data_IF_050886759916
#
_entry.id   IF_050886759916
#
_cell.length_a   1.000
_cell.length_b   1.000
_cell.length_c   1.000
_cell.angle_alpha   90.00
_cell.angle_beta   90.00
_cell.angle_gamma   90.00
#
_symmetry.space_group_name_H-M   'P 1'
#
loop_
_entity.id
_entity.type
_entity.pdbx_description
1 polymer ?
#
# COMPACT_ATOMS: atom_id res chain seq x y z
N UNK A 1 19.98 -30.52 43.81
CA UNK A 1 20.10 -30.45 41.85
C UNK A 1 18.70 -30.48 41.19
N UNK A 2 18.24 -29.36 40.40
CA UNK A 2 19.24 -27.84 39.80
C UNK A 2 18.71 -26.39 39.34
N UNK A 3 19.28 -26.12 40.12
CA UNK A 3 19.17 -24.71 40.11
C UNK A 3 19.71 -23.64 39.28
N UNK A 4 20.39 -24.37 38.11
CA UNK A 4 21.52 -24.33 37.22
C UNK A 4 21.34 -23.73 36.06
N UNK A 5 20.15 -23.74 35.48
CA UNK A 5 19.37 -23.47 34.23
C UNK A 5 18.94 -21.75 33.62
N UNK A 6 18.59 -21.47 34.95
CA UNK A 6 17.91 -19.97 34.56
C UNK A 6 18.93 -18.84 34.37
N UNK A 7 19.78 -18.48 34.77
CA UNK A 7 21.22 -17.84 34.46
C UNK A 7 21.68 -17.68 32.98
N UNK A 8 21.97 -18.62 32.18
CA UNK A 8 22.54 -18.81 30.75
C UNK A 8 21.50 -18.77 29.97
N UNK A 9 20.18 -18.59 30.04
CA UNK A 9 19.23 -18.49 29.51
C UNK A 9 18.88 -16.55 29.47
N UNK A 10 18.78 -15.94 30.14
CA UNK A 10 18.93 -14.36 30.40
C UNK A 10 20.11 -13.93 29.90
N UNK A 11 21.53 -14.68 30.06
CA UNK A 11 22.91 -14.12 29.31
C UNK A 11 22.57 -13.89 28.11
N UNK A 12 21.94 -14.98 27.13
CA UNK A 12 21.98 -15.03 26.42
C UNK A 12 20.58 -13.91 25.49
N UNK A 13 19.46 -13.66 25.85
CA UNK A 13 18.92 -12.70 25.48
C UNK A 13 19.46 -11.11 26.00
N UNK A 14 20.37 -10.93 26.93
CA UNK A 14 20.60 -10.21 26.89
C UNK A 14 22.03 -9.49 26.09
N UNK A 15 22.49 -10.81 25.53
CA UNK A 15 23.66 -10.06 24.46
C UNK A 15 23.07 -10.43 22.79
N UNK A 16 21.74 -10.90 22.61
CA UNK A 16 21.18 -10.71 21.45
C UNK A 16 20.42 -9.31 21.58
N UNK A 17 19.96 -8.52 22.29
CA UNK A 17 19.73 -7.48 22.69
C UNK A 17 20.37 -6.76 22.33
N UNK A 18 21.34 -6.34 22.94
CA UNK A 18 22.62 -5.76 22.93
C UNK A 18 23.23 -5.69 21.82
N UNK A 19 23.29 -6.84 21.15
CA UNK A 19 24.17 -6.62 19.52
C UNK A 19 23.15 -5.84 18.97
N UNK A 20 21.68 -6.18 18.99
CA UNK A 20 21.13 -5.49 18.24
C UNK A 20 20.35 -3.81 18.59
N UNK A 21 20.71 -3.55 19.35
CA UNK A 21 20.98 -2.09 20.17
C UNK A 21 22.09 -1.64 19.40
N UNK A 22 22.87 -2.63 18.77
CA UNK A 22 24.64 -1.87 18.30
C UNK A 22 24.35 -1.81 16.84
N UNK A 23 23.76 -2.75 16.21
CA UNK A 23 23.22 -2.76 15.23
C UNK A 23 22.48 -1.44 14.04
N UNK A 24 21.57 -1.53 15.39
CA UNK A 24 20.42 -0.32 15.13
C UNK A 24 21.33 1.51 15.41
N UNK A 25 22.12 1.34 16.29
CA UNK A 25 22.80 2.84 16.22
C UNK A 25 23.83 2.54 15.37
N UNK A 26 24.56 1.59 14.50
CA UNK A 26 25.69 1.92 13.35
C UNK A 26 24.55 2.23 12.28
N UNK A 27 23.07 1.45 11.77
CA UNK A 27 22.77 1.65 10.94
C UNK A 27 22.02 2.94 10.79
N UNK A 28 21.48 3.59 11.73
CA UNK A 28 21.39 5.15 11.67
C UNK A 28 22.19 5.98 11.76
N UNK A 29 23.56 6.03 12.30
CA UNK A 29 25.07 6.65 12.01
C UNK A 29 25.07 6.68 10.30
N UNK A 30 24.75 5.51 9.92
CA UNK A 30 25.54 5.68 8.30
C UNK A 30 24.13 6.52 7.69
N UNK A 31 23.06 6.63 8.32
CA UNK A 31 22.16 6.76 6.84
C UNK A 31 22.11 8.81 8.05
N UNK A 32 22.92 9.13 8.66
CA UNK A 32 23.29 10.45 8.66
C UNK A 32 24.20 11.26 8.48
N UNK A 33 25.11 10.25 8.16
CA UNK A 33 26.39 11.45 8.39
C UNK A 33 27.25 11.12 6.81
N UNK A 34 26.84 10.53 5.63
CA UNK A 34 27.03 11.08 4.40
C UNK A 34 25.92 11.81 3.50
N UNK A 35 25.36 12.73 3.79
CA UNK A 35 24.51 13.65 3.81
C UNK A 35 24.89 15.10 3.82
N UNK A 36 25.93 15.40 4.41
CA UNK A 36 26.47 16.66 4.47
C UNK A 36 27.78 16.71 4.25
N UNK A 37 28.25 17.82 3.51
CA UNK A 37 29.54 18.41 3.34
C UNK A 37 29.93 17.92 2.03
N UNK A 38 29.98 18.51 0.46
CA UNK A 38 31.24 18.76 -0.32
C UNK A 38 30.72 19.70 -1.05
N UNK A 39 31.36 21.31 -1.18
CA UNK A 39 30.85 22.08 -2.73
C UNK A 39 31.34 21.60 -3.67
N UNK A 40 30.58 21.89 -4.64
CA UNK A 40 31.13 21.95 -6.02
C UNK A 40 31.99 22.88 -6.37
N UNK A 41 32.88 22.59 -7.33
CA UNK A 41 33.85 23.53 -8.30
C UNK A 41 34.90 23.05 -9.16
N UNK A 42 34.66 23.81 -10.44
CA UNK A 42 35.27 22.72 -11.75
C UNK A 42 36.60 22.78 -12.10
N UNK A 43 37.44 21.92 -12.43
CA UNK A 43 39.10 21.68 -12.83
C UNK A 43 39.16 22.77 -14.15
N UNK A 44 40.06 23.47 -13.87
CA UNK A 44 40.80 24.25 -15.10
C UNK A 44 41.76 23.41 -15.52
N UNK A 45 41.91 23.52 -17.21
CA UNK A 45 43.22 22.78 -17.82
C UNK A 45 44.49 22.68 -17.19
N UNK A 46 45.25 21.94 -17.04
CA UNK A 46 46.96 22.24 -17.52
C UNK A 46 47.72 21.24 -18.10
N UNK A 47 48.35 21.06 -18.98
CA UNK A 47 48.62 20.36 -19.60
C UNK A 47 50.26 19.57 -19.45
N UNK A 48 50.15 18.65 -19.65
CA UNK A 48 51.90 17.79 -19.91
C UNK A 48 51.45 16.92 -21.19
N UNK A 49 52.91 16.49 -21.37
CA UNK A 49 53.00 16.20 -22.81
C UNK A 49 54.02 15.15 -22.45
N UNK A 50 53.86 13.27 -22.67
CA UNK A 50 54.81 12.92 -23.71
C UNK A 50 54.30 11.54 -24.12
N UNK A 51 54.07 11.69 -25.61
CA UNK A 51 54.36 10.52 -26.32
C UNK A 51 54.35 9.00 -26.38
N UNK A 52 53.21 8.57 -27.05
CA UNK A 52 53.27 7.83 -28.26
C UNK A 52 54.36 6.07 -27.96
N UNK A 53 54.21 5.08 -29.16
CA UNK A 53 52.74 4.74 -30.11
C UNK A 53 52.34 3.28 -30.08
N UNK A 54 51.48 2.76 -30.88
CA UNK A 54 51.20 2.03 -31.69
C UNK A 54 49.57 1.48 -32.55
N UNK A 55 49.29 2.22 -33.42
CA UNK A 55 48.45 1.60 -33.95
C UNK A 55 46.93 1.05 -34.40
N UNK A 56 46.00 1.66 -34.94
CA UNK A 56 44.89 1.64 -35.60
C UNK A 56 44.24 -0.07 -35.75
N UNK A 57 42.96 0.45 -36.68
CA UNK A 57 42.30 1.58 -37.70
C UNK A 57 41.10 1.62 -37.04
N UNK A 58 40.10 2.60 -37.41
CA UNK A 58 39.12 2.92 -36.49
C UNK A 58 37.78 2.38 -37.83
N UNK A 59 36.32 1.92 -36.87
CA UNK A 59 35.23 1.85 -37.58
C UNK A 59 34.26 2.38 -37.45
N UNK A 60 34.04 3.77 -38.25
CA UNK A 60 32.82 4.53 -38.39
C UNK A 60 31.39 3.38 -38.29
N UNK A 61 30.28 3.57 -37.97
CA UNK A 61 29.24 3.28 -37.97
C UNK A 61 28.59 4.15 -37.41
N UNK A 62 27.94 5.01 -37.54
CA UNK A 62 26.67 5.92 -37.18
C UNK A 62 25.11 4.87 -37.78
N UNK A 63 24.73 3.93 -36.68
CA UNK A 63 22.90 4.46 -36.86
C UNK A 63 22.28 4.42 -35.75
N UNK A 64 21.90 6.03 -35.72
CA UNK A 64 20.62 6.23 -35.22
C UNK A 64 20.03 4.90 -34.56
N UNK A 65 19.88 4.67 -33.53
CA UNK A 65 18.66 3.55 -32.61
C UNK A 65 17.90 4.87 -31.83
N UNK A 66 16.70 5.24 -31.88
CA UNK A 66 16.06 6.11 -31.52
C UNK A 66 16.15 5.57 -30.17
N UNK A 67 16.30 5.90 -28.85
CA UNK A 67 16.07 6.06 -27.30
C UNK A 67 14.41 5.43 -27.28
N UNK A 68 14.30 4.26 -27.31
CA UNK A 68 13.03 3.89 -27.24
C UNK A 68 12.28 4.34 -25.58
N UNK A 69 11.38 5.42 -25.78
CA UNK A 69 10.78 6.15 -24.90
C UNK A 69 10.23 5.11 -23.93
N UNK A 70 10.12 5.15 -22.55
CA UNK A 70 9.02 5.07 -21.33
C UNK A 70 7.54 5.33 -22.11
N UNK A 71 6.59 4.62 -22.68
CA UNK A 71 5.56 4.90 -23.19
C UNK A 71 4.84 3.44 -23.54
N UNK A 72 4.23 2.81 -22.05
CA UNK A 72 3.63 1.87 -22.54
C UNK A 72 3.40 1.54 -20.44
N UNK A 73 2.73 2.52 -19.69
CA UNK A 73 1.97 2.39 -18.52
C UNK A 73 0.57 3.54 -18.77
N UNK A 74 -0.13 3.54 -19.70
CA UNK A 74 -1.38 4.24 -19.87
C UNK A 74 -2.67 2.94 -20.76
N UNK A 75 -2.89 2.43 -19.51
CA UNK A 75 -4.50 1.60 -20.41
C UNK A 75 -4.79 0.84 -18.72
N UNK A 76 -5.19 1.10 -17.79
CA UNK A 76 -5.67 0.71 -16.97
C UNK A 76 -6.51 1.45 -15.56
N UNK A 77 -5.81 2.59 -15.24
CA UNK A 77 -6.65 3.86 -14.18
C UNK A 77 -6.66 4.68 -14.85
N UNK A 78 -8.32 4.56 -14.84
CA UNK A 78 -9.59 5.57 -15.12
C UNK A 78 -9.89 6.51 -14.44
N UNK A 79 -9.29 8.10 -14.47
CA UNK A 79 -9.61 8.91 -13.46
C UNK A 79 -11.13 9.02 -13.15
N UNK A 80 -11.96 8.62 -12.40
CA UNK A 80 -13.02 9.37 -11.71
C UNK A 80 -12.76 10.85 -10.96
N UNK A 81 -12.72 11.70 -11.59
CA UNK A 81 -12.80 12.58 -11.28
C UNK A 81 -14.16 13.49 -11.00
N UNK A 82 -14.46 13.37 -9.99
CA UNK A 82 -16.22 13.64 -9.41
C UNK A 82 -15.94 15.49 -9.72
N UNK A 83 -16.46 15.80 -10.32
CA UNK A 83 -16.34 17.09 -10.51
C UNK A 83 -18.29 18.15 -10.08
N UNK A 84 -18.39 18.43 -8.79
CA UNK A 84 -19.39 19.17 -8.11
C UNK A 84 -19.60 20.29 -9.06
N UNK A 85 -20.26 20.66 -9.79
CA UNK A 85 -20.88 22.12 -10.69
C UNK A 85 -22.43 22.48 -9.53
N UNK A 86 -22.37 23.10 -8.82
CA UNK A 86 -23.53 23.88 -7.99
C UNK A 86 -23.76 25.27 -8.99
N UNK A 87 -24.78 25.08 -9.75
CA UNK A 87 -25.55 25.85 -10.44
C UNK A 87 -27.41 25.87 -10.47
N UNK A 88 -27.82 26.78 -9.54
CA UNK A 88 -29.40 26.94 -9.27
C UNK A 88 -29.71 27.13 -10.92
N UNK A 89 -31.58 26.95 -10.78
CA UNK A 89 -32.33 27.18 -11.78
C UNK A 89 -32.80 26.90 -13.27
N UNK A 90 -33.88 26.79 -13.62
CA UNK A 90 -35.26 26.56 -14.47
C UNK A 90 -35.73 25.37 -14.91
N UNK A 91 -37.23 25.56 -14.69
CA UNK A 91 -38.50 25.12 -14.79
C UNK A 91 -38.21 24.76 -16.45
N UNK A 92 -38.66 23.15 -17.23
CA UNK A 92 -39.12 23.41 -18.18
C UNK A 92 -39.83 21.74 -18.45
N UNK A 93 -41.06 22.04 -19.34
CA UNK A 93 -41.74 20.72 -19.30
C UNK A 93 -41.14 19.71 -19.90
N UNK A 94 -42.39 18.83 -19.64
CA UNK A 94 -43.50 17.49 -20.48
C UNK A 94 -42.38 16.89 -21.87
N UNK A 95 -42.23 15.65 -21.40
CA UNK A 95 -41.88 14.78 -22.78
C UNK A 95 -42.54 13.79 -22.61
N UNK A 96 -43.38 12.83 -23.06
CA UNK A 96 -43.66 11.61 -23.04
C UNK A 96 -43.18 10.65 -23.88
N UNK A 97 -42.64 9.42 -23.31
CA UNK A 97 -42.06 8.37 -23.90
C UNK A 97 -41.08 7.66 -23.06
N UNK A 98 -42.72 6.10 -23.33
CA UNK A 98 -42.65 4.77 -23.39
C UNK A 98 -42.06 4.41 -22.12
N UNK A 99 -42.97 3.52 -21.67
CA UNK A 99 -43.52 2.99 -20.12
C UNK A 99 -41.93 1.21 -20.70
N UNK A 100 -40.91 1.74 -20.77
CA UNK A 100 -40.39 0.42 -20.78
C UNK A 100 -39.67 -0.07 -19.03
N UNK A 101 -41.00 -1.22 -18.79
CA UNK A 101 -40.76 -1.59 -17.75
C UNK A 101 -39.26 -2.20 -17.84
N UNK A 102 -38.41 -1.30 -17.16
CA UNK A 102 -36.87 -1.02 -16.62
C UNK A 102 -37.62 -1.87 -15.04
N UNK A 103 -37.82 -3.10 -14.63
CA UNK A 103 -37.04 -3.47 -13.65
C UNK A 103 -35.99 -3.37 -13.15
N UNK A 104 -36.04 -2.23 -12.35
CA UNK A 104 -34.66 -1.57 -11.69
C UNK A 104 -35.23 -2.85 -10.63
N UNK A 105 -34.97 -4.37 -10.69
CA UNK A 105 -34.22 -4.57 -9.93
C UNK A 105 -32.98 -4.23 -8.87
N UNK A 106 -33.89 -3.17 -8.25
CA UNK A 106 -32.99 -2.83 -6.84
C UNK A 106 -32.77 -4.16 -5.94
N UNK A 107 -32.33 -5.23 -6.32
CA UNK A 107 -31.71 -6.10 -5.64
C UNK A 107 -30.70 -5.47 -4.67
N UNK A 108 -32.01 -4.89 -3.11
CA UNK A 108 -30.63 -4.47 -2.41
C UNK A 108 -29.65 -5.81 -1.93
N UNK A 109 -29.12 -5.64 -2.82
CA UNK A 109 -27.57 -6.91 -2.89
C UNK A 109 -27.02 -6.43 -1.93
N UNK A 110 -26.80 -7.44 -0.74
CA UNK A 110 -26.66 -7.28 0.96
C UNK A 110 -24.83 -7.15 0.49
N UNK A 111 -24.49 -5.78 0.44
CA UNK A 111 -22.89 -5.46 0.28
C UNK A 111 -22.76 -5.26 2.00
N UNK A 112 -21.22 -5.42 2.42
CA UNK A 112 -20.80 -5.17 3.40
C UNK A 112 -18.85 -4.47 3.34
N UNK A 113 -18.60 -4.25 4.41
CA UNK A 113 -16.84 -3.83 4.90
C UNK A 113 -16.18 -4.37 5.47
N UNK A 114 -16.19 -5.57 5.30
CA UNK A 114 -15.43 -6.88 6.06
C UNK A 114 -13.78 -6.25 5.88
N UNK A 115 -13.16 -5.53 5.48
CA UNK A 115 -11.99 -5.37 5.30
C UNK A 115 -11.81 -4.21 6.05
N UNK A 116 -12.36 -3.28 6.61
CA UNK A 116 -12.25 -1.95 7.41
C UNK A 116 -12.47 -0.71 6.51
N UNK A 117 -11.68 0.17 7.28
CA UNK A 117 -11.63 1.29 6.28
C UNK A 117 -10.17 1.92 6.33
N UNK A 118 -9.77 2.85 5.76
CA UNK A 118 -8.56 3.43 5.57
C UNK A 118 -8.03 4.56 5.64
N UNK A 119 -7.34 5.57 6.11
CA UNK A 119 -6.68 6.62 5.24
C UNK A 119 -5.44 6.71 5.21
N UNK A 120 -4.84 7.47 4.03
CA UNK A 120 -3.21 7.30 3.74
C UNK A 120 -3.11 8.73 2.94
N UNK A 121 -1.44 8.51 2.54
CA UNK A 121 -1.19 9.78 1.76
C UNK A 121 -1.99 11.48 2.26
N UNK A 122 -1.84 11.50 3.12
CA UNK A 122 -2.57 13.11 3.76
C UNK A 122 -1.56 14.13 3.41
N UNK A 123 -1.82 15.11 2.41
CA UNK A 123 -1.52 16.60 2.43
C UNK A 123 -2.02 17.37 3.52
N UNK A 124 -2.02 18.64 3.42
CA UNK A 124 -2.23 19.93 4.14
C UNK A 124 -3.76 20.12 4.06
N UNK A 125 -4.09 20.25 2.88
CA UNK A 125 -5.83 20.24 2.32
C UNK A 125 -6.30 19.03 2.06
N UNK A 126 -5.85 17.41 2.40
CA UNK A 126 -6.93 16.96 1.66
C UNK A 126 -5.97 14.93 2.43
N UNK A 127 -6.77 14.19 1.86
CA UNK A 127 -6.04 12.92 2.70
C UNK A 127 -6.79 11.76 1.27
N UNK A 128 -6.12 10.98 1.49
CA UNK A 128 -7.03 9.43 0.50
C UNK A 128 -7.81 9.06 1.90
N UNK A 129 -9.02 8.58 1.12
CA UNK A 129 -10.18 7.77 2.09
C UNK A 129 -10.29 6.35 1.39
N UNK A 130 -9.85 5.62 2.03
CA UNK A 130 -9.47 3.90 1.67
C UNK A 130 -10.78 2.95 1.62
N UNK A 131 -11.84 2.13 1.41
CA UNK A 131 -12.47 0.79 1.79
C UNK A 131 -12.75 0.01 1.04
N UNK A 132 -13.51 -1.11 0.89
CA UNK A 132 -13.74 -1.83 0.27
C UNK A 132 -15.39 -2.44 0.27
N UNK A 133 -15.99 -2.34 -1.13
CA UNK A 133 -16.84 -3.08 -0.62
C UNK A 133 -16.92 -4.67 -1.11
N UNK A 134 -17.68 -5.27 0.08
CA UNK A 134 -17.64 -6.73 -0.41
C UNK A 134 -19.25 -7.44 -0.29
N UNK A 135 -19.10 -7.80 -1.92
CA UNK A 135 -20.44 -8.07 -2.39
C UNK A 135 -20.85 -9.36 -1.33
N UNK A 136 -22.51 -9.95 -0.58
CA UNK A 136 -22.30 -11.35 -0.40
C UNK A 136 -22.83 -11.91 -2.06
N UNK A 137 -23.09 -11.23 -2.83
CA UNK A 137 -23.14 -11.85 -4.22
C UNK A 137 -22.03 -12.16 -5.09
N UNK A 138 -21.55 -13.08 -5.98
CA UNK A 138 -20.40 -12.77 -6.92
C UNK A 138 -21.09 -12.49 -8.73
N UNK A 139 -20.83 -11.09 -9.04
CA UNK A 139 -21.24 -10.97 -10.09
C UNK A 139 -20.77 -9.89 -10.43
N UNK A 140 -21.39 -9.29 -11.98
CA UNK A 140 -20.39 -8.20 -12.82
C UNK A 140 -21.03 -7.03 -12.28
N UNK A 141 -21.57 -6.78 -10.70
CA UNK A 141 -22.47 -5.35 -10.37
C UNK A 141 -21.52 -4.51 -9.97
N UNK A 142 -22.01 -3.14 -10.11
CA UNK A 142 -21.39 -2.08 -9.83
C UNK A 142 -22.28 -1.22 -8.85
N UNK A 143 -21.12 -0.75 -7.59
CA UNK A 143 -21.86 0.07 -6.32
C UNK A 143 -21.64 1.40 -6.38
N UNK A 144 -23.11 2.40 -6.03
CA UNK A 144 -22.70 3.11 -6.13
C UNK A 144 -22.33 3.49 -4.20
N UNK A 145 -20.97 4.03 -3.90
CA UNK A 145 -20.34 4.08 -2.30
C UNK A 145 -20.52 5.85 -2.12
N UNK A 146 -21.67 6.38 -1.26
CA UNK A 146 -21.42 7.69 -0.52
C UNK A 146 -20.38 7.43 0.13
N UNK A 147 -19.81 8.89 1.01
CA UNK A 147 -18.44 9.06 1.66
C UNK A 147 -18.60 10.30 1.95
N UNK A 148 -18.52 10.22 3.30
CA UNK A 148 -18.68 11.67 4.70
C UNK A 148 -17.58 11.60 5.33
N UNK A 149 -16.90 13.27 5.31
CA UNK A 149 -16.10 13.55 6.21
C UNK A 149 -16.48 14.57 6.84
N UNK A 150 -16.55 14.51 8.80
CA UNK A 150 -16.92 15.24 9.54
C UNK A 150 -15.62 15.80 10.32
N UNK A 151 -15.80 16.50 11.54
CA UNK A 151 -15.00 17.03 12.41
C UNK A 151 -15.51 16.92 13.38
N UNK A 152 -16.27 15.81 13.92
CA UNK A 152 -16.41 15.09 14.83
C UNK A 152 -16.98 13.53 14.63
N UNK A 153 -16.86 12.71 15.69
CA UNK A 153 -16.82 11.19 15.54
C UNK A 153 -18.21 10.77 15.48
N UNK A 154 -19.49 11.65 15.70
CA UNK A 154 -20.44 11.77 15.73
C UNK A 154 -21.12 11.62 14.35
N UNK A 155 -20.51 12.04 13.53
CA UNK A 155 -20.65 12.66 11.93
C UNK A 155 -22.34 13.00 11.97
N UNK A 156 -21.98 14.65 12.61
CA UNK A 156 -22.93 15.59 13.24
C UNK A 156 -22.45 16.82 12.02
N UNK A 157 -21.19 17.24 12.28
CA UNK A 157 -20.64 18.37 10.92
C UNK A 157 -20.05 18.02 9.94
N UNK A 158 -20.85 17.17 9.13
CA UNK A 158 -20.06 17.05 7.97
C UNK A 158 -19.24 18.14 6.73
N UNK A 159 -17.98 17.88 6.45
CA UNK A 159 -17.44 18.88 5.46
C UNK A 159 -17.13 18.58 4.29
N UNK A 160 -17.22 17.23 4.25
CA UNK A 160 -17.15 16.98 2.15
C UNK A 160 -17.50 15.71 2.82
N UNK A 161 -18.07 15.07 1.47
CA UNK A 161 -18.80 14.31 1.22
C UNK A 161 -19.27 13.97 -0.68
N UNK A 162 -19.70 12.80 -0.82
CA UNK A 162 -19.70 12.63 -2.07
C UNK A 162 -20.07 10.70 -2.41
N UNK A 163 -19.88 10.22 -4.20
CA UNK A 163 -20.45 9.33 -4.40
C UNK A 163 -19.30 8.54 -5.35
N UNK A 164 -18.80 8.00 -5.04
CA UNK A 164 -17.88 7.08 -5.91
C UNK A 164 -18.93 5.52 -6.48
N UNK A 165 -18.35 5.05 -7.96
CA UNK A 165 -18.41 3.71 -8.20
C UNK A 165 -17.92 2.67 -8.38
N UNK A 166 -17.87 1.86 -7.52
CA UNK A 166 -16.50 0.27 -7.42
C UNK A 166 -17.22 -0.62 -8.29
N UNK A 167 -16.41 -2.16 -8.63
CA UNK A 167 -17.15 -2.97 -9.38
C UNK A 167 -15.79 -4.14 -8.99
N UNK A 168 -16.10 -4.85 -9.92
CA UNK A 168 -15.56 -6.35 -9.74
C UNK A 168 -13.96 -5.97 -10.85
N UNK A 169 -13.66 -4.74 -11.48
CA UNK A 169 -12.84 -4.49 -12.55
C UNK A 169 -11.60 -3.41 -10.99
N UNK A 170 -11.57 -3.23 -10.31
CA UNK A 170 -10.94 -2.80 -9.49
C UNK A 170 -11.11 -3.56 -7.74
N UNK A 171 -11.59 -4.36 -7.88
CA UNK A 171 -12.19 -5.32 -7.03
C UNK A 171 -12.53 -4.90 -6.02
N UNK A 172 -13.63 -4.18 -6.49
CA UNK A 172 -14.81 -3.36 -5.59
C UNK A 172 -14.30 -2.17 -4.07
N UNK A 173 -12.98 -1.80 -4.55
CA UNK A 173 -12.16 -1.02 -3.19
C UNK A 173 -12.77 0.09 -4.15
N UNK A 174 -12.51 0.71 -3.06
CA UNK A 174 -12.74 2.42 -2.98
C UNK A 174 -11.93 3.34 -2.65
N UNK A 175 -11.41 4.74 -3.11
CA UNK A 175 -10.24 5.61 -2.82
C UNK A 175 -10.90 7.00 -3.73
N UNK A 176 -10.89 7.76 -2.55
CA UNK A 176 -11.42 8.93 -2.65
C UNK A 176 -10.27 9.84 -2.29
N UNK A 177 -9.90 11.12 -2.94
CA UNK A 177 -9.05 12.30 -2.57
C UNK A 177 -10.03 13.24 -1.99
N UNK A 178 -9.99 12.85 -1.25
CA UNK A 178 -11.08 14.21 0.09
C UNK A 178 -10.08 15.20 -0.03
N UNK A 179 -10.59 16.39 -0.50
CA UNK A 179 -9.96 17.49 -0.37
C UNK A 179 -10.73 18.60 0.73
N UNK A 180 -9.94 20.01 -0.10
CA UNK A 180 -11.25 21.09 0.54
C UNK A 180 -10.61 20.98 2.31
N UNK A 181 -9.76 20.22 2.97
CA UNK A 181 -9.85 19.93 4.31
C UNK A 181 -8.89 21.47 5.25
N UNK A 182 -9.17 21.76 6.23
CA UNK A 182 -7.95 22.50 6.87
C UNK A 182 -6.50 21.90 6.99
N UNK A 183 -5.48 22.49 7.18
CA UNK A 183 -4.17 21.72 7.58
C UNK A 183 -4.29 21.56 9.29
N UNK A 184 -3.07 20.38 9.69
CA UNK A 184 -3.38 19.62 10.68
C UNK A 184 -4.16 19.70 11.58
N UNK A 185 -5.27 19.17 11.09
CA UNK A 185 -6.91 19.84 11.68
C UNK A 185 -7.39 17.43 11.71
N UNK A 186 -7.53 17.13 13.12
CA UNK A 186 -7.97 15.63 12.60
C UNK A 186 -9.93 15.90 12.37
N UNK A 187 -9.82 14.65 11.26
CA UNK A 187 -11.52 14.37 10.73
C UNK A 187 -11.95 13.13 10.92
N UNK A 188 -12.86 13.20 11.03
CA UNK A 188 -14.06 11.56 10.95
C UNK A 188 -14.43 11.10 9.63
N UNK A 189 -14.68 9.87 8.90
CA UNK A 189 -14.78 9.89 8.01
C UNK A 189 -15.85 8.27 7.84
N UNK A 190 -16.58 8.01 7.04
CA UNK A 190 -17.56 6.87 6.87
C UNK A 190 -17.73 6.53 5.54
N UNK A 191 -18.18 5.58 5.20
CA UNK A 191 -18.82 5.28 4.12
C UNK A 191 -20.05 4.25 4.04
N UNK A 192 -20.90 4.62 2.84
CA UNK A 192 -22.15 4.05 2.86
C UNK A 192 -22.17 3.29 1.38
N UNK A 193 -22.55 1.88 1.31
CA UNK A 193 -23.13 1.69 0.24
C UNK A 193 -24.77 0.93 0.93
N UNK A 194 -25.77 1.29 -0.42
CA UNK A 194 -27.17 0.86 -0.07
C UNK A 194 -27.11 1.95 1.23
N UNK A 195 -27.78 0.31 2.61
CA UNK A 195 -28.26 0.93 4.01
C UNK A 195 -26.99 0.31 4.64
N UNK A 196 -25.55 0.03 4.24
CA UNK A 196 -25.31 -0.34 5.48
C UNK A 196 -24.09 0.32 5.22
N UNK A 197 -23.10 0.96 6.38
CA UNK A 197 -22.55 1.58 7.34
C UNK A 197 -21.21 1.14 7.23
N UNK A 198 -19.81 2.01 6.92
CA UNK A 198 -18.76 1.39 7.21
C UNK A 198 -18.84 1.48 9.08
N UNK A 199 -17.36 1.21 9.13
CA UNK A 199 -17.31 1.70 10.49
C UNK A 199 -16.49 3.23 10.70
N UNK A 200 -16.55 3.75 11.47
CA UNK A 200 -15.76 5.36 11.41
C UNK A 200 -14.37 5.62 11.60
N UNK A 201 -13.70 5.73 10.61
CA UNK A 201 -12.57 6.23 10.68
C UNK A 201 -12.04 7.34 11.04
N UNK A 202 -11.10 7.55 11.44
CA UNK A 202 -10.44 8.51 12.01
C UNK A 202 -9.17 9.35 10.92
N UNK A 203 -8.94 10.34 10.92
CA UNK A 203 -7.95 10.86 9.97
C UNK A 203 -7.02 12.21 10.46
N UNK A 204 -5.99 12.34 9.84
CA UNK A 204 -5.24 14.15 10.00
C UNK A 204 -4.92 14.57 9.13
N UNK A 205 -5.08 16.23 8.52
CA UNK A 205 -4.27 16.54 7.80
C UNK A 205 -2.74 17.39 7.97
N UNK A 206 -2.20 17.30 6.94
CA UNK A 206 -0.81 17.68 7.43
C UNK A 206 -0.89 19.05 7.56
N UNK A 207 0.20 19.73 8.37
CA UNK A 207 0.61 20.99 9.05
C UNK A 207 1.07 21.65 7.68
N UNK A 208 1.08 23.26 7.48
CA UNK A 208 1.84 24.14 6.93
C UNK A 208 2.79 25.01 8.08
N UNK A 209 3.49 25.24 6.93
CA UNK A 209 5.00 26.01 7.96
C UNK A 209 5.84 24.51 9.04
N UNK A 210 6.37 25.15 9.87
CA UNK A 210 7.02 24.52 10.99
C UNK A 210 6.56 24.08 12.02
N UNK A 211 6.91 22.71 12.52
CA UNK A 211 5.95 22.28 13.66
C UNK A 211 6.70 21.77 14.78
N UNK A 212 6.69 21.64 16.12
CA UNK A 212 7.33 21.56 17.41
C UNK A 212 7.84 20.28 17.32
N UNK A 213 6.68 19.41 17.01
CA UNK A 213 7.01 18.34 16.88
C UNK A 213 6.18 17.22 15.89
N UNK A 214 6.48 15.89 15.66
CA UNK A 214 5.65 15.29 15.12
C UNK A 214 6.07 13.85 15.57
N UNK A 215 4.59 12.70 16.29
CA UNK A 215 4.62 11.89 16.42
C UNK A 215 3.75 10.28 15.52
N UNK A 216 5.14 9.38 14.85
CA UNK A 216 5.01 8.45 14.39
C UNK A 216 5.03 7.27 14.89
N UNK A 217 4.12 6.17 14.42
CA UNK A 217 4.56 4.48 14.48
C UNK A 217 5.02 4.19 12.97
N UNK A 218 5.71 3.49 13.17
CA UNK A 218 6.70 2.91 11.81
C UNK A 218 6.81 1.54 12.13
N UNK A 219 6.28 0.59 11.09
CA UNK A 219 6.15 -0.86 11.26
C UNK A 219 7.10 -0.78 9.39
N UNK A 220 7.44 -2.43 9.79
CA UNK A 220 7.03 -3.09 8.48
C UNK A 220 7.25 -5.06 8.41
N UNK A 221 7.40 -5.81 7.56
CA UNK A 221 7.43 -7.22 7.86
C UNK A 221 6.37 -7.69 8.67
N UNK A 222 5.50 -7.20 7.88
CA UNK A 222 3.93 -7.81 8.96
C UNK A 222 3.12 -8.96 8.44
N UNK A 223 4.03 -10.34 8.26
CA UNK A 223 4.17 -11.29 8.12
C UNK A 223 2.94 -12.12 8.48
N UNK A 224 1.80 -12.30 8.15
CA UNK A 224 0.46 -12.78 8.63
C UNK A 224 0.72 -14.03 9.30
N UNK A 225 1.37 -15.40 8.36
CA UNK A 225 1.14 -16.51 9.08
C UNK A 225 2.52 -16.27 10.19
N UNK A 226 3.24 -15.23 10.49
CA UNK A 226 3.83 -15.38 11.56
C UNK A 226 3.80 -15.50 12.73
N UNK A 227 2.58 -14.48 13.22
CA UNK A 227 1.84 -14.25 14.44
C UNK A 227 1.03 -13.27 14.06
N UNK A 228 0.49 -12.91 15.69
CA UNK A 228 -1.16 -12.14 15.75
C UNK A 228 0.08 -10.23 15.23
N UNK A 229 -1.13 -9.47 14.89
CA UNK A 229 -0.80 -8.49 14.80
C UNK A 229 -0.77 -7.36 15.56
N UNK A 230 -0.66 -7.83 17.00
CA UNK A 230 -0.93 -7.00 18.96
C UNK A 230 -0.09 -5.67 18.65
N UNK A 231 1.16 -5.24 18.02
CA UNK A 231 1.42 -3.91 18.17
C UNK A 231 0.78 -3.03 17.43
N UNK A 232 0.07 -3.60 15.90
CA UNK A 232 -1.17 -2.76 15.54
C UNK A 232 -2.28 -2.27 16.41
N UNK A 233 -2.81 -3.11 17.14
CA UNK A 233 -4.11 -2.67 18.17
C UNK A 233 -2.98 -2.04 19.23
N UNK A 234 -2.27 -2.18 19.78
CA UNK A 234 -1.19 -1.26 20.62
C UNK A 234 -1.19 0.27 19.84
N UNK A 235 -0.45 0.06 18.83
CA UNK A 235 -0.38 1.72 18.04
C UNK A 235 -2.30 2.55 17.79
N UNK A 236 -2.78 1.51 17.68
CA UNK A 236 -4.72 2.00 17.47
C UNK A 236 -4.51 2.63 18.69
N UNK A 237 -4.53 1.98 19.82
CA UNK A 237 -4.87 2.77 21.14
C UNK A 237 -4.57 4.04 21.69
N UNK A 238 -3.54 4.27 20.45
CA UNK A 238 -3.00 6.11 20.86
C UNK A 238 -3.55 7.14 19.90
N UNK A 239 -4.01 8.14 20.77
CA UNK A 239 -4.85 9.16 20.37
C UNK A 239 -3.92 10.02 19.87
N UNK A 240 -2.63 10.39 20.19
CA UNK A 240 -1.42 11.31 20.25
C UNK A 240 -0.18 10.89 18.85
N UNK A 241 -0.86 9.82 17.70
CA UNK A 241 -0.65 9.27 16.83
C UNK A 241 -0.63 10.56 15.55
N UNK A 242 -0.14 11.21 14.96
CA UNK A 242 -0.08 12.29 13.83
C UNK A 242 -0.08 11.32 12.48
N UNK A 243 0.54 10.52 12.60
CA UNK A 243 0.84 9.32 11.19
C UNK A 243 1.26 7.63 11.95
N UNK A 244 1.13 7.17 10.97
CA UNK A 244 1.78 5.84 10.82
C UNK A 244 2.23 5.76 9.43
N UNK A 245 3.72 5.23 9.70
CA UNK A 245 4.54 4.93 8.33
C UNK A 245 5.07 3.30 8.43
N UNK A 246 4.12 2.56 6.94
CA UNK A 246 4.62 1.42 6.82
C UNK A 246 5.68 1.45 5.99
N UNK A 247 7.05 0.55 5.95
CA UNK A 247 8.15 0.49 4.88
C UNK A 247 8.41 -0.79 4.32
N UNK A 248 7.31 -0.96 3.74
CA UNK A 248 7.23 -1.83 3.03
C UNK A 248 6.97 -3.28 4.07
N UNK A 249 6.99 -4.97 2.92
CA UNK A 249 6.23 -6.21 3.26
C UNK A 249 4.92 -5.86 4.46
N UNK A 250 4.51 -5.20 3.77
CA UNK A 250 2.75 -5.52 4.22
C UNK A 250 2.04 -6.68 4.05
N UNK A 251 2.75 -7.32 2.94
CA UNK A 251 2.08 -8.75 2.66
C UNK A 251 3.77 -9.46 2.14
N UNK A 252 3.39 -10.54 2.52
CA UNK A 252 4.33 -11.68 1.68
C UNK A 252 3.36 -12.72 0.98
N UNK A 253 4.30 -12.94 -0.21
CA UNK A 253 3.73 -13.61 -1.58
C UNK A 253 3.65 -14.97 -1.32
N UNK A 254 4.42 -15.87 -0.11
CA UNK A 254 4.62 -17.46 -0.07
C UNK A 254 3.22 -18.39 -0.13
N UNK A 255 3.26 -19.57 -0.09
CA UNK A 255 2.10 -20.19 0.16
C UNK A 255 2.64 -20.70 1.33
N UNK A 256 1.68 -21.68 1.90
CA UNK A 256 1.97 -22.69 2.79
C UNK A 256 2.96 -23.79 3.05
N UNK A 257 3.43 -24.17 1.32
CA UNK A 257 4.38 -25.58 1.64
C UNK A 257 5.36 -25.32 0.14
N UNK A 258 6.78 -25.01 0.67
CA UNK A 258 7.51 -24.81 -0.40
C UNK A 258 8.12 -26.20 -0.92
N UNK A 259 9.06 -26.07 -1.58
CA UNK A 259 9.86 -27.65 -1.89
C UNK A 259 11.39 -26.95 -1.96
N UNK A 260 12.02 -28.02 -0.61
CA UNK A 260 13.60 -27.73 -0.67
C UNK A 260 14.39 -28.27 -1.86
N UNK A 261 15.57 -28.21 -1.48
CA UNK A 261 16.96 -28.59 -2.73
C UNK A 261 16.82 -29.99 -2.96
N UNK A 262 15.99 -31.15 -2.01
CA UNK A 262 16.02 -32.44 -1.94
C UNK A 262 14.95 -32.64 -2.72
N UNK A 263 14.00 -31.76 -3.21
CA UNK A 263 12.66 -32.14 -3.58
C UNK A 263 11.88 -32.72 -2.88
N UNK A 264 11.72 -32.51 -1.30
CA UNK A 264 10.96 -32.56 -0.06
C UNK A 264 10.12 -31.42 -0.08
N UNK A 265 8.71 -31.87 -0.10
CA UNK A 265 7.47 -30.32 0.37
C UNK A 265 7.53 -30.52 1.55
N UNK A 266 8.38 -29.13 1.80
CA UNK A 266 8.38 -28.42 3.67
C UNK A 266 7.28 -27.26 3.97
N UNK A 267 6.71 -27.00 5.16
CA UNK A 267 6.41 -25.47 5.11
C UNK A 267 7.09 -24.18 4.52
N UNK A 268 6.70 -23.80 3.84
CA UNK A 268 7.17 -22.36 3.38
C UNK A 268 7.63 -21.15 4.64
N UNK A 269 7.80 -20.53 4.41
CA UNK A 269 8.77 -19.22 5.14
C UNK A 269 7.26 -18.76 6.53
N UNK A 270 7.42 -19.04 7.14
CA UNK A 270 6.46 -18.43 8.07
C UNK A 270 5.25 -19.75 8.57
N UNK A 271 5.40 -20.52 7.93
CA UNK A 271 4.80 -21.65 8.00
C UNK A 271 4.07 -22.55 8.57
N UNK A 272 5.32 -23.19 9.48
CA UNK A 272 5.09 -24.22 10.43
C UNK A 272 4.62 -24.34 11.39
N UNK A 273 3.92 -22.92 12.10
CA UNK A 273 2.81 -22.90 12.86
C UNK A 273 1.22 -22.19 12.89
N UNK A 274 1.51 -21.65 11.28
CA UNK A 274 0.26 -21.04 10.64
C UNK A 274 -0.97 -21.58 10.90
N UNK A 275 -1.11 -23.03 11.18
CA UNK A 275 -2.34 -23.88 10.89
C UNK A 275 -2.78 -23.94 12.47
N UNK A 276 -1.77 -24.55 13.28
CA UNK A 276 -2.38 -24.31 14.75
C UNK A 276 -2.60 -23.19 15.58
N UNK A 277 -2.22 -21.78 15.12
CA UNK A 277 -2.85 -20.06 15.71
C UNK A 277 -4.05 -19.90 13.96
N UNK A 278 -4.30 -20.57 13.51
CA UNK A 278 -5.65 -19.87 12.65
C UNK A 278 -5.02 -18.80 11.98
N UNK A 279 -3.88 -19.00 11.22
CA UNK A 279 -2.69 -17.89 10.55
C UNK A 279 -2.80 -18.15 9.04
N UNK A 280 -3.11 -19.74 8.61
CA UNK A 280 -2.68 -20.02 7.25
C UNK A 280 -2.70 -19.52 5.98
N UNK A 281 -2.09 -18.78 5.15
CA UNK A 281 -2.42 -17.87 4.07
C UNK A 281 -3.21 -18.51 3.03
N UNK A 282 -3.86 -17.60 2.39
CA UNK A 282 -4.75 -17.72 1.38
C UNK A 282 -4.23 -16.70 0.24
N UNK A 283 -4.10 -17.38 -1.07
CA UNK A 283 -4.09 -18.66 -1.37
C UNK A 283 -3.32 -19.62 -0.53
N UNK A 284 -3.16 -21.02 -0.65
CA UNK A 284 -2.47 -22.07 -0.10
C UNK A 284 -1.32 -22.34 -0.68
N UNK A 285 -1.18 -21.44 -1.93
CA UNK A 285 0.07 -21.20 -2.96
C UNK A 285 0.95 -19.89 -3.02
N UNK A 286 2.19 -19.88 -3.78
CA UNK A 286 2.48 -18.93 -3.86
C UNK A 286 1.49 -17.83 -4.62
N UNK A 287 1.73 -16.38 -4.90
CA UNK A 287 0.56 -15.78 -5.90
C UNK A 287 1.75 -15.01 -6.31
N UNK A 288 0.86 -15.34 -7.71
CA UNK A 288 1.50 -14.77 -9.28
C UNK A 288 0.74 -14.01 -10.06
N UNK A 289 -0.81 -14.08 -9.30
CA UNK A 289 -1.50 -13.64 -10.34
C UNK A 289 -2.41 -12.57 -10.08
N UNK A 290 -3.30 -11.52 -10.53
CA UNK A 290 -3.94 -10.23 -10.30
C UNK A 290 -4.80 -10.56 -9.29
N UNK A 291 -5.75 -12.08 -9.20
CA UNK A 291 -6.29 -12.57 -8.13
C UNK A 291 -6.13 -13.19 -6.67
N UNK A 292 -4.76 -13.54 -7.25
CA UNK A 292 -3.87 -14.20 -5.57
C UNK A 292 -3.56 -13.43 -5.35
N UNK A 293 -2.73 -11.98 -5.47
CA UNK A 293 -2.64 -11.03 -5.01
C UNK A 293 -3.94 -10.11 -3.92
N UNK A 294 -4.73 -10.06 -5.00
CA UNK A 294 -6.17 -9.64 -4.35
C UNK A 294 -6.59 -10.04 -2.92
N UNK A 295 -6.68 -11.51 -3.06
CA UNK A 295 -6.65 -12.58 -2.03
C UNK A 295 -6.10 -12.31 -0.87
N UNK A 296 -4.24 -11.96 -1.24
CA UNK A 296 -3.68 -11.58 0.09
C UNK A 296 -3.93 -10.50 0.49
N UNK A 297 -4.02 -9.40 0.15
CA UNK A 297 -4.21 -8.45 0.40
C UNK A 297 -5.84 -8.35 1.18
N UNK A 298 -6.74 -9.14 0.53
CA UNK A 298 -7.80 -8.64 1.85
C UNK A 298 -7.96 -9.91 2.90
N UNK A 299 -7.03 -11.20 2.86
CA UNK A 299 -6.75 -11.79 4.08
C UNK A 299 -6.45 -10.97 5.27
N UNK A 300 -4.86 -10.24 4.88
CA UNK A 300 -4.40 -9.58 5.38
C UNK A 300 -5.47 -8.19 6.29
N UNK A 301 -6.15 -7.56 5.58
CA UNK A 301 -6.95 -6.64 5.47
C UNK A 301 -8.03 -7.44 6.48
N UNK A 302 -8.34 -8.54 6.75
CA UNK A 302 -9.32 -8.85 7.37
C UNK A 302 -8.81 -8.92 8.66
N UNK A 303 -7.90 -9.09 9.30
CA UNK A 303 -6.97 -9.04 10.80
C UNK A 303 -7.55 -7.64 11.36
N UNK A 304 -8.36 -8.30 12.82
CA UNK A 304 -8.89 -6.99 13.52
C UNK A 304 -7.93 -6.12 14.10
N UNK A 305 -6.68 -5.85 14.38
CA UNK A 305 -5.81 -5.10 14.64
C UNK A 305 -5.15 -4.54 13.92
N UNK A 306 -5.15 -4.99 12.55
CA UNK A 306 -4.96 -4.14 11.17
C UNK A 306 -6.29 -3.33 11.03
N UNK A 307 -6.66 -3.57 11.16
CA UNK A 307 -8.47 -2.91 10.79
C UNK A 307 -8.71 -1.64 12.03
N UNK A 308 -7.70 -2.02 13.37
CA UNK A 308 -8.00 -0.87 14.38
C UNK A 308 -7.12 -0.18 13.91
N UNK A 309 -6.01 0.17 13.31
CA UNK A 309 -4.79 0.57 13.15
C UNK A 309 -5.33 1.98 11.79
N UNK A 310 -5.69 1.26 10.95
CA UNK A 310 -6.01 1.61 9.37
C UNK A 310 -7.57 2.66 9.48
N UNK A 311 -7.70 2.21 10.48
CA UNK A 311 -8.79 3.17 11.17
C UNK A 311 -8.84 4.14 12.25
N UNK A 312 -7.74 4.59 12.98
CA UNK A 312 -7.18 5.10 14.08
C UNK A 312 -6.41 6.39 13.36
N UNK A 313 -5.36 6.10 12.32
CA UNK A 313 -3.89 6.64 12.16
C UNK A 313 -4.00 6.80 10.59
N UNK A 314 -3.96 7.89 9.85
CA UNK A 314 -3.03 7.92 8.51
C UNK A 314 -1.69 7.16 8.11
N UNK A 315 -2.15 6.23 6.95
CA UNK A 315 -1.14 5.76 6.88
C UNK A 315 -0.05 6.51 5.10
N UNK A 316 1.44 6.51 5.60
CA UNK A 316 2.18 6.35 4.48
C UNK A 316 3.02 5.19 4.60
N UNK A 317 2.56 5.18 3.15
CA UNK A 317 3.42 3.83 2.87
C UNK A 317 3.84 3.23 1.84
N UNK A 318 5.48 2.92 1.68
CA UNK A 318 6.01 2.41 0.62
C UNK A 318 6.11 0.71 0.58
N UNK A 319 6.29 -0.04 -0.32
CA UNK A 319 6.25 -1.27 -0.82
C UNK A 319 7.77 -1.56 -0.71
N UNK A 320 8.23 -2.71 -0.05
CA UNK A 320 9.44 -3.46 -0.19
C UNK A 320 9.06 -4.55 -1.21
N UNK A 321 9.61 -5.84 -1.30
CA UNK A 321 10.48 -6.42 -2.23
C UNK A 321 9.18 -7.63 -2.38
N UNK A 322 8.38 -8.16 -0.91
CA UNK A 322 7.97 -9.20 -0.85
C UNK A 322 6.33 -8.43 -1.25
N UNK A 323 5.37 -7.23 -1.18
CA UNK A 323 4.52 -6.66 -2.08
C UNK A 323 3.94 -7.51 -3.68
N UNK A 324 5.69 -7.98 -4.42
CA UNK A 324 5.94 -8.81 -5.21
C UNK A 324 5.89 -9.73 -5.49
N UNK A 325 7.84 -10.11 -4.75
CA UNK A 325 8.46 -11.67 -4.02
C UNK A 325 10.19 -11.26 -3.97
N UNK A 326 10.05 -12.08 -2.81
CA UNK A 326 11.46 -11.67 -2.06
C UNK A 326 12.66 -11.56 -3.36
N UNK A 327 13.03 -10.54 -2.93
CA UNK A 327 14.38 -10.03 -3.15
C UNK A 327 14.27 -9.58 -4.82
N UNK A 328 12.93 -9.31 -4.99
CA UNK A 328 12.60 -8.05 -5.94
C UNK A 328 13.43 -7.20 -6.48
N UNK A 329 13.98 -6.67 -7.85
CA UNK A 329 14.65 -5.52 -8.63
C UNK A 329 14.35 -5.77 -9.93
N UNK A 330 14.90 -4.64 -10.54
CA UNK A 330 13.98 -3.96 -12.02
C UNK A 330 13.42 -5.02 -12.59
N UNK A 331 14.23 -6.27 -13.27
CA UNK A 331 13.72 -7.32 -14.37
C UNK A 331 13.56 -8.40 -13.40
N UNK A 332 13.21 -9.09 -12.34
CA UNK A 332 13.17 -10.18 -11.85
C UNK A 332 13.49 -10.14 -9.88
N UNK A 333 12.78 -11.64 -9.54
CA UNK A 333 12.95 -11.91 -8.16
C UNK A 333 13.87 -13.21 -7.97
N UNK A 334 14.15 -13.14 -6.59
CA UNK A 334 15.11 -14.49 -6.53
C UNK A 334 13.82 -15.76 -6.01
N UNK A 335 12.31 -15.31 -5.79
CA UNK A 335 11.56 -15.89 -5.74
C UNK A 335 10.41 -15.82 -6.68
N UNK A 336 11.16 -15.71 -8.02
CA UNK A 336 10.15 -16.09 -9.47
C UNK A 336 10.77 -16.93 -10.18
N UNK A 337 10.13 -17.62 -10.45
CA UNK A 337 10.42 -19.26 -12.02
C UNK A 337 10.11 -18.64 -12.83
N UNK A 338 10.55 -18.17 -13.72
CA UNK A 338 9.80 -17.67 -15.27
C UNK A 338 8.98 -18.88 -16.40
N UNK A 339 9.64 -20.28 -15.74
CA UNK A 339 9.18 -21.47 -16.35
C UNK A 339 8.38 -22.23 -16.16
N UNK A 340 8.03 -21.87 -14.66
CA UNK A 340 6.26 -21.89 -14.34
C UNK A 340 5.51 -21.12 -13.75
N UNK A 341 5.82 -19.98 -13.50
CA UNK A 341 4.69 -18.59 -13.28
C UNK A 341 5.00 -17.69 -13.82
N UNK A 342 5.74 -18.04 -14.99
CA UNK A 342 5.72 -17.16 -16.67
C UNK A 342 6.56 -15.91 -16.72
N UNK A 343 6.00 -14.82 -17.05
CA UNK A 343 6.86 -13.33 -17.16
C UNK A 343 6.69 -12.71 -15.89
N UNK A 344 8.38 -12.03 -15.18
CA UNK A 344 8.35 -11.76 -14.17
C UNK A 344 7.37 -9.96 -14.44
N UNK A 345 7.41 -9.55 -15.82
CA UNK A 345 6.58 -8.39 -16.02
C UNK A 345 5.38 -8.14 -15.71
N UNK A 346 4.60 -9.66 -15.80
CA UNK A 346 3.41 -9.61 -15.94
C UNK A 346 3.31 -10.25 -14.04
N UNK A 347 3.60 -10.77 -12.88
CA UNK A 347 3.47 -10.99 -12.17
C UNK A 347 3.94 -9.39 -11.40
N UNK A 348 4.68 -8.18 -11.98
CA UNK A 348 5.31 -7.38 -11.44
C UNK A 348 4.10 -6.58 -11.38
N UNK A 349 3.04 -6.46 -12.75
CA UNK A 349 1.80 -5.79 -12.86
C UNK A 349 0.69 -5.92 -12.07
N UNK A 350 0.52 -7.97 -11.81
CA UNK A 350 -0.22 -8.30 -11.08
C UNK A 350 -0.31 -7.38 -9.23
N UNK A 351 0.79 -7.12 -9.20
CA UNK A 351 1.63 -7.29 -7.67
C UNK A 351 1.43 -5.65 -7.77
N UNK A 352 1.80 -4.67 -8.06
CA UNK A 352 1.66 -3.30 -8.32
C UNK A 352 0.16 -2.70 -8.35
N UNK A 353 -0.81 -2.95 -9.39
CA UNK A 353 -1.84 -3.02 -9.47
C UNK A 353 -2.76 -3.35 -8.27
N UNK A 354 -2.74 -4.65 -7.40
CA UNK A 354 -3.39 -5.01 -6.09
C UNK A 354 -2.06 -3.99 -5.37
N UNK A 355 -1.02 -3.44 -5.24
CA UNK A 355 -0.85 -2.59 -3.82
C UNK A 355 -1.55 -1.81 -4.24
N UNK A 356 -1.79 -1.07 -5.47
CA UNK A 356 -2.49 0.15 -5.93
C UNK A 356 -3.94 0.45 -5.65
N UNK A 357 -4.54 -0.98 -5.66
CA UNK A 357 -6.34 -1.22 -5.48
C UNK A 357 -5.97 -1.11 -3.82
N UNK A 358 -5.50 -2.17 -2.95
CA UNK A 358 -5.43 -2.00 -1.73
C UNK A 358 -4.98 -1.41 -0.07
N UNK A 359 -4.10 -0.76 -1.17
CA UNK A 359 -3.19 0.64 -0.10
C UNK A 359 -3.90 2.25 -0.11
N UNK A 360 -3.86 2.78 0.85
CA UNK A 360 -4.43 4.11 0.93
C UNK A 360 -3.63 4.82 0.74
N UNK A 361 -3.19 4.68 -0.61
CA UNK A 361 -2.16 5.96 -1.14
C UNK A 361 -2.62 6.53 -2.59
N UNK A 362 -2.16 7.40 -3.10
CA UNK A 362 -2.67 8.03 -4.36
C UNK A 362 -1.73 7.52 -5.64
N UNK A 363 -2.52 7.23 -6.36
CA UNK A 363 -1.92 6.44 -8.01
C UNK A 363 -1.35 7.40 -8.41
N UNK A 364 -1.85 8.71 -8.55
CA UNK A 364 -0.57 9.52 -8.99
C UNK A 364 0.92 9.37 -9.51
N UNK A 365 1.07 9.58 -10.74
CA UNK A 365 2.54 9.48 -11.35
C UNK A 365 3.70 10.77 -10.66
N UNK A 366 3.86 10.60 -9.83
CA UNK A 366 4.43 12.05 -9.42
C UNK A 366 6.05 11.72 -9.99
N UNK A 367 6.28 12.58 -10.79
CA UNK A 367 7.41 12.57 -11.61
C UNK A 367 8.95 12.52 -10.97
N UNK A 368 8.89 12.58 -10.16
CA UNK A 368 10.02 12.48 -9.46
C UNK A 368 9.41 11.04 -8.49
N UNK A 369 10.25 9.54 -8.27
CA UNK A 369 10.22 9.39 -6.91
C UNK A 369 12.16 9.44 -6.76
N UNK A 370 11.95 9.62 -5.42
CA UNK A 370 12.91 9.82 -4.33
C UNK A 370 13.43 8.77 -4.18
N UNK A 371 14.33 7.67 -4.46
CA UNK A 371 14.80 6.72 -3.71
C UNK A 371 16.30 7.68 -2.97
#
# INVERSE_FOLDING_TARGET
MSRHNNKTVKANIKKDVDANEGITKEVIHNIFVDTLEQPVNPPISTSSTNTNPSNHPPNNNIQNTARLGRRRFMQGFGYTIGVTAVGATGLGLTGCGDDAKNSSHTNDEVASFVHGVASGDPLSDRVILWTRVTPQQTGSHQFSVEWVVARDEQMSNIVAQGKVTTSAKNDYTVKVDADSLEPNTVYYYQFRVNKKLSDIGRTKTLPVGNVNHAKMAVFSCANYPAGFFHVYADAAKRNDLDVCIHLGDYIYEYGRTSMDAQGAITPAYASVNASAINREVMPDKEIVGINEYRTRYAQYKTDPDLQALHAAVPMIAVWDDHELANDAYDSGAENHQPNTEGKWDDRKLAAVTAYHEWMPIRNEVQSEIYR
#
